data_IF_287164117713
#
_entry.id   IF_287164117713
#
_cell.length_a   1.000
_cell.length_b   1.000
_cell.length_c   1.000
_cell.angle_alpha   90.00
_cell.angle_beta   90.00
_cell.angle_gamma   90.00
#
_symmetry.space_group_name_H-M   'P 1'
#
loop_
_entity.id
_entity.type
_entity.pdbx_description
1 polymer ?
#
# COMPACT_ATOMS: atom_id res chain seq x y z
N UNK A 1 6.83 19.55 3.23
CA UNK A 1 6.24 18.55 3.48
C UNK A 1 5.31 17.61 3.35
N UNK A 2 4.57 17.66 2.09
CA UNK A 2 3.81 16.82 1.57
C UNK A 2 4.82 15.28 1.59
N UNK A 3 5.48 14.92 1.25
CA UNK A 3 6.99 14.07 0.78
C UNK A 3 6.91 12.93 1.89
N UNK A 4 6.86 13.38 3.55
CA UNK A 4 6.86 13.12 4.61
C UNK A 4 5.44 12.08 4.49
N UNK A 5 4.24 12.56 3.65
CA UNK A 5 2.95 11.76 3.76
C UNK A 5 2.68 10.80 2.74
N UNK A 6 3.82 10.68 1.68
CA UNK A 6 3.54 9.45 1.12
C UNK A 6 3.74 8.07 1.39
N UNK A 7 4.87 7.58 2.27
CA UNK A 7 4.57 6.76 2.72
C UNK A 7 3.01 5.88 3.47
N UNK A 8 2.62 6.91 4.29
CA UNK A 8 0.43 6.67 5.01
C UNK A 8 -0.40 6.74 3.34
N UNK A 9 0.15 7.88 2.70
CA UNK A 9 -0.84 7.71 1.16
C UNK A 9 -0.92 6.61 0.35
N UNK A 10 0.35 6.37 0.56
CA UNK A 10 0.38 4.32 -0.30
C UNK A 10 -0.36 3.93 0.63
N UNK A 11 -0.06 3.15 1.20
CA UNK A 11 -0.93 2.67 2.53
C UNK A 11 -2.49 2.85 2.35
N UNK A 12 -2.69 3.86 2.72
CA UNK A 12 -4.72 4.21 2.49
C UNK A 12 -5.13 4.01 1.04
N UNK A 13 -4.21 4.10 -0.09
CA UNK A 13 -4.27 3.63 -1.58
C UNK A 13 -4.61 2.51 -1.56
N UNK A 14 -3.41 1.41 -1.15
CA UNK A 14 -3.54 0.02 -0.93
C UNK A 14 -5.51 -0.37 -0.42
N UNK A 15 -5.21 0.19 0.86
CA UNK A 15 -6.35 -0.05 1.70
C UNK A 15 -7.48 0.29 1.21
N UNK A 16 -7.71 1.32 0.58
CA UNK A 16 -8.81 1.57 -0.58
C UNK A 16 -9.25 0.36 -1.59
N UNK A 17 -8.32 0.26 -2.33
CA UNK A 17 -8.69 -1.17 -3.60
C UNK A 17 -8.62 -2.61 -2.89
N UNK A 18 -8.33 -2.64 -2.00
CA UNK A 18 -8.39 -3.95 -1.01
C UNK A 18 -10.25 -4.22 -0.32
N UNK A 19 -10.21 -3.11 0.03
CA UNK A 19 -11.78 -3.16 0.58
C UNK A 19 -12.52 -2.43 -0.20
N UNK A 20 -12.59 -1.93 -1.29
CA UNK A 20 -13.46 -1.82 -2.74
C UNK A 20 -13.72 -3.45 -2.82
N UNK A 21 -12.21 -3.77 -3.16
CA UNK A 21 -12.87 -5.72 -3.61
C UNK A 21 -13.41 -6.65 -2.62
N UNK A 22 -12.83 -6.07 -1.57
CA UNK A 22 -13.94 -7.12 -0.45
C UNK A 22 -15.40 -6.53 -0.64
N UNK A 23 -15.66 -5.30 -0.37
CA UNK A 23 -16.74 -4.97 -0.45
C UNK A 23 -17.91 -5.55 -1.79
N UNK A 24 -17.05 -5.70 -3.02
CA UNK A 24 -17.38 -6.27 -4.02
C UNK A 24 -17.95 -8.21 -3.76
N UNK A 25 -17.26 -8.65 -3.82
CA UNK A 25 -17.18 -10.00 -3.31
C UNK A 25 -17.99 -10.39 -2.21
N UNK A 26 -18.06 -9.35 -0.96
CA UNK A 26 -18.82 -9.52 -0.14
C UNK A 26 -20.56 -9.88 -0.85
N UNK A 27 -20.45 -8.80 -1.48
CA UNK A 27 -22.06 -8.36 -2.39
C UNK A 27 -22.22 -10.06 -3.41
N UNK A 28 -21.34 -10.23 -3.70
CA UNK A 28 -21.35 -11.18 -4.53
C UNK A 28 -21.30 -12.10 -4.02
N UNK A 29 -21.00 -12.81 -2.92
CA UNK A 29 -21.39 -13.92 -2.13
C UNK A 29 -22.29 -14.01 -1.05
N UNK A 30 -22.74 -12.79 -0.59
CA UNK A 30 -23.79 -12.54 0.34
C UNK A 30 -23.60 -12.84 1.82
N UNK A 31 -22.10 -12.26 1.91
CA UNK A 31 -21.71 -11.96 3.52
C UNK A 31 -20.95 -10.62 3.44
N UNK A 32 -20.71 -10.87 4.79
CA UNK A 32 -20.36 -9.40 5.50
C UNK A 32 -18.66 -9.76 5.21
N UNK A 33 -17.99 -8.48 4.41
CA UNK A 33 -16.89 -8.71 4.21
C UNK A 33 -16.12 -8.69 5.39
N UNK A 34 -14.68 -9.33 5.31
CA UNK A 34 -13.44 -8.82 6.24
C UNK A 34 -13.04 -7.35 6.01
N UNK A 35 -12.65 -7.03 7.45
CA UNK A 35 -12.49 -5.55 7.74
C UNK A 35 -11.09 -5.69 6.88
N UNK A 36 -10.23 -3.91 6.55
CA UNK A 36 -8.95 -4.04 6.11
C UNK A 36 -8.63 -3.37 7.36
N UNK A 37 -6.89 -3.55 7.70
CA UNK A 37 -6.81 -2.93 8.37
C UNK A 37 -5.08 -2.72 7.97
N UNK A 38 -4.32 -1.36 8.47
CA UNK A 38 -3.08 -1.45 8.58
C UNK A 38 -2.12 -1.23 9.60
N UNK A 39 -0.97 -1.51 9.41
CA UNK A 39 0.08 -1.96 10.27
C UNK A 39 0.15 -2.95 10.81
N UNK A 40 0.70 -3.64 12.27
CA UNK A 40 1.13 -4.64 12.42
C UNK A 40 0.32 -5.22 12.34
N UNK A 41 0.24 -7.25 12.28
CA UNK A 41 -0.50 -7.99 12.15
C UNK A 41 -0.70 -8.36 13.37
N UNK A 42 -1.88 -8.59 13.93
CA UNK A 42 -2.87 -9.15 15.25
C UNK A 42 -1.74 -9.67 15.82
N UNK A 43 -1.44 -9.71 16.81
CA UNK A 43 -0.68 -10.60 17.87
C UNK A 43 -1.54 -11.83 18.86
N UNK A 44 -2.27 -12.28 18.06
CA UNK A 44 -3.58 -13.17 18.63
C UNK A 44 -4.38 -13.58 17.62
N UNK A 45 -4.99 -14.35 17.66
CA UNK A 45 -6.31 -14.96 17.06
C UNK A 45 -7.51 -14.07 17.19
N UNK A 46 -7.79 -13.28 16.16
CA UNK A 46 -9.04 -12.30 15.99
C UNK A 46 -10.30 -12.97 16.09
N UNK A 47 -11.32 -12.81 16.85
CA UNK A 47 -12.76 -13.13 16.22
C UNK A 47 -13.08 -12.98 15.31
N UNK A 48 -12.93 -11.83 14.70
CA UNK A 48 -13.30 -11.05 13.35
C UNK A 48 -12.71 -11.44 12.31
N UNK A 49 -13.06 -11.55 11.04
CA UNK A 49 -12.09 -11.79 10.08
C UNK A 49 -11.70 -10.33 9.68
N UNK A 50 -10.15 -10.26 9.45
CA UNK A 50 -9.81 -9.10 8.69
C UNK A 50 -8.45 -9.80 7.81
N UNK A 51 -8.15 -8.49 6.67
CA UNK A 51 -7.00 -8.86 5.87
C UNK A 51 -6.49 -7.25 6.20
N UNK A 52 -4.95 -7.55 6.49
CA UNK A 52 -4.18 -6.54 7.24
C UNK A 52 -3.20 -6.60 6.31
N UNK A 53 -2.72 -5.24 5.80
CA UNK A 53 -1.84 -4.43 5.18
C UNK A 53 -0.20 -4.28 6.14
N UNK A 54 0.75 -4.90 6.09
CA UNK A 54 1.79 -4.73 7.17
C UNK A 54 2.48 -3.77 6.05
N UNK A 55 3.33 -2.80 6.06
CA UNK A 55 4.34 -2.06 5.13
C UNK A 55 5.36 -2.74 6.27
N UNK A 56 6.60 -4.06 6.19
CA UNK A 56 7.56 -4.60 6.71
C UNK A 56 8.92 -3.55 6.70
N UNK A 57 8.57 -2.76 5.49
CA UNK A 57 10.30 -2.43 4.91
C UNK A 57 10.19 -0.61 3.46
N UNK A 58 10.96 0.12 4.05
CA UNK A 58 10.65 1.32 3.08
C UNK A 58 12.68 1.22 2.26
N UNK A 59 12.64 1.10 1.18
CA UNK A 59 14.02 1.64 0.85
C UNK A 59 13.81 2.26 -0.17
N UNK A 60 15.00 2.82 -0.26
CA UNK A 60 15.29 4.14 -1.57
C UNK A 60 15.13 3.10 -3.39
N UNK A 61 14.49 3.50 -4.09
CA UNK A 61 14.61 2.92 -5.24
C UNK A 61 16.02 3.43 -5.99
N UNK A 62 16.93 2.52 -5.99
CA UNK A 62 18.17 2.79 -6.75
C UNK A 62 18.23 2.77 -8.27
N UNK A 63 17.66 2.08 -9.17
CA UNK A 63 17.23 1.39 -10.21
C UNK A 63 16.92 2.70 -10.64
N UNK A 64 15.71 3.61 -10.52
CA UNK A 64 15.14 4.70 -10.98
C UNK A 64 15.84 5.96 -10.46
N UNK A 65 16.83 5.69 -9.89
CA UNK A 65 17.85 7.17 -9.36
C UNK A 65 17.92 7.68 -10.48
N UNK A 66 19.15 6.41 -11.81
CA UNK A 66 19.64 6.58 -12.31
C UNK A 66 18.91 6.67 -14.12
N UNK A 67 17.64 7.08 -13.73
CA UNK A 67 16.70 6.67 -15.14
C UNK A 67 17.37 7.85 -15.67
N UNK A 68 17.37 7.95 -17.09
CA UNK A 68 18.16 9.35 -17.96
C UNK A 68 16.88 10.17 -17.70
N UNK A 69 15.19 10.58 -17.29
CA UNK A 69 14.54 11.49 -16.74
C UNK A 69 14.80 12.01 -15.46
N UNK A 70 16.10 11.44 -14.87
CA UNK A 70 16.17 11.92 -13.41
C UNK A 70 17.80 12.34 -13.23
N UNK A 71 18.53 12.30 -14.40
CA UNK A 71 19.55 13.08 -14.62
C UNK A 71 19.79 14.33 -15.28
N UNK A 72 20.53 14.97 -14.49
CA UNK A 72 21.24 16.57 -15.27
C UNK A 72 20.48 16.95 -16.52
N UNK A 73 20.25 17.86 -16.92
CA UNK A 73 19.50 18.49 -18.03
C UNK A 73 21.12 18.67 -18.81
N UNK A 74 21.02 18.97 -19.92
CA UNK A 74 22.49 19.61 -20.86
C UNK A 74 23.41 20.14 -20.27
N UNK A 75 22.42 21.40 -19.72
CA UNK A 75 23.75 22.29 -18.86
C UNK A 75 24.36 22.20 -17.49
N UNK A 76 23.92 21.03 -17.05
CA UNK A 76 24.04 20.13 -15.76
C UNK A 76 24.01 21.01 -14.27
N UNK A 77 22.25 21.75 -15.01
CA UNK A 77 21.41 21.92 -14.01
C UNK A 77 20.91 21.18 -13.15
N UNK A 78 20.92 20.88 -12.03
CA UNK A 78 19.88 19.68 -11.08
C UNK A 78 18.48 20.02 -11.74
N UNK A 79 18.17 19.23 -11.66
CA UNK A 79 16.27 19.75 -11.64
C UNK A 79 15.88 20.11 -10.15
N UNK A 80 15.36 21.03 -10.07
CA UNK A 80 15.13 21.42 -8.88
C UNK A 80 14.48 20.95 -7.49
N UNK A 81 14.10 19.57 -7.79
CA UNK A 81 13.72 18.61 -6.89
C UNK A 81 13.90 17.21 -7.80
N UNK A 82 14.84 16.25 -6.93
CA UNK A 82 14.30 14.87 -7.51
C UNK A 82 13.58 14.67 -6.42
N UNK A 83 12.17 13.57 -7.46
CA UNK A 83 11.05 12.98 -6.65
C UNK A 83 12.07 11.80 -5.74
N UNK A 84 11.32 11.51 -4.86
CA UNK A 84 11.38 10.77 -3.42
C UNK A 84 10.96 9.42 -4.36
N UNK A 85 12.14 8.57 -4.68
CA UNK A 85 11.85 7.32 -5.45
C UNK A 85 11.75 6.11 -4.24
N UNK A 86 11.29 5.52 -3.72
CA UNK A 86 11.13 4.45 -2.99
C UNK A 86 10.37 2.87 -3.23
N UNK A 87 10.77 1.87 -2.98
CA UNK A 87 9.99 0.45 -2.72
C UNK A 87 9.61 0.23 -1.45
N UNK A 88 8.45 -0.03 -1.52
CA UNK A 88 7.55 -0.15 -0.21
C UNK A 88 7.30 -1.70 -0.15
N UNK A 89 8.03 -1.94 0.86
CA UNK A 89 7.38 -3.74 0.87
C UNK A 89 6.10 -3.80 1.67
N UNK A 90 5.16 -4.68 1.59
CA UNK A 90 4.12 -5.42 2.14
C UNK A 90 4.08 -6.61 2.09
N UNK A 91 3.30 -6.96 3.67
CA UNK A 91 2.53 -8.16 3.42
C UNK A 91 0.79 -7.88 3.78
N UNK A 92 0.31 -8.78 2.92
CA UNK A 92 -0.85 -8.67 3.40
C UNK A 92 -1.25 -9.90 3.91
N UNK A 93 -1.57 -10.10 4.26
CA UNK A 93 -2.87 -11.11 5.36
C UNK A 93 -3.82 -11.39 5.47
N UNK A 94 -4.66 -12.57 5.63
CA UNK A 94 -5.55 -12.83 6.30
C UNK A 94 -5.62 -13.25 7.56
N UNK A 95 -6.73 -12.99 8.68
CA UNK A 95 -6.78 -13.04 9.79
C UNK A 95 -8.39 -13.84 10.30
N UNK A 96 -8.74 -14.45 11.38
CA UNK A 96 -9.51 -14.71 12.05
C UNK A 96 -10.05 -15.44 11.38
N UNK A 97 -11.94 -16.43 12.22
CA UNK A 97 -11.84 -17.47 11.78
C UNK A 97 -12.22 -18.03 10.35
N UNK A 98 -12.33 -19.12 10.06
CA UNK A 98 -12.99 -19.62 8.62
C UNK A 98 -12.94 -19.37 7.38
N UNK A 99 -13.05 -19.46 6.48
CA UNK A 99 -12.66 -19.56 5.43
C UNK A 99 -12.96 -17.88 4.93
N UNK A 100 -13.50 -17.42 5.41
CA UNK A 100 -13.51 -15.26 5.41
C UNK A 100 -12.20 -14.67 5.14
N UNK A 101 -11.77 -15.56 6.15
CA UNK A 101 -10.00 -14.65 5.81
C UNK A 101 -9.42 -15.21 4.20
N UNK A 102 -9.89 -15.88 4.93
CA UNK A 102 -8.78 -16.68 2.51
C UNK A 102 -9.46 -16.07 2.01
N UNK A 103 -11.06 -16.37 1.82
CA UNK A 103 -11.73 -15.51 0.92
C UNK A 103 -11.35 -13.67 0.49
N UNK A 104 -10.95 -13.31 1.82
CA UNK A 104 -10.47 -11.88 1.94
C UNK A 104 -9.31 -12.01 1.51
N UNK A 105 -8.34 -12.86 1.62
CA UNK A 105 -7.22 -12.66 1.28
C UNK A 105 -7.19 -13.00 -0.07
N UNK A 106 -7.52 -13.86 -0.84
CA UNK A 106 -8.08 -14.15 -1.93
C UNK A 106 -8.15 -13.05 -2.62
N UNK A 107 -9.35 -12.55 -2.38
CA UNK A 107 -9.57 -10.88 -2.62
C UNK A 107 -8.55 -9.81 -2.90
N UNK A 108 -8.29 -9.71 -2.14
CA UNK A 108 -6.41 -8.71 -1.98
C UNK A 108 -5.75 -9.10 -3.23
N UNK A 109 -5.75 -10.48 -3.40
CA UNK A 109 -4.03 -10.73 -3.98
C UNK A 109 -5.23 -10.57 -5.40
N UNK A 110 -5.93 -10.96 -5.79
CA UNK A 110 -6.84 -10.49 -7.21
C UNK A 110 -6.73 -9.19 -7.27
N UNK A 111 -7.14 -8.28 -6.76
CA UNK A 111 -7.26 -6.40 -6.98
C UNK A 111 -5.59 -6.15 -7.07
N UNK A 112 -4.87 -6.47 -5.98
CA UNK A 112 -3.28 -6.10 -6.23
C UNK A 112 -2.98 -6.57 -7.63
N UNK A 113 -2.84 -7.76 -8.00
CA UNK A 113 -2.29 -8.12 -9.47
C UNK A 113 -2.76 -7.67 -10.54
N UNK A 114 -4.64 -7.21 -9.87
CA UNK A 114 -4.94 -7.18 -11.41
C UNK A 114 -4.53 -5.04 -11.86
N UNK A 115 -4.34 -4.71 -10.77
CA UNK A 115 -3.87 -3.62 -10.39
C UNK A 115 -2.27 -2.63 -10.09
N UNK A 116 -1.59 -3.57 -11.69
CA UNK A 116 0.03 -3.22 -11.24
C UNK A 116 0.14 -1.93 -11.17
N UNK A 117 -0.47 -1.05 -11.88
CA UNK A 117 -0.13 0.19 -11.88
C UNK A 117 -1.58 0.93 -11.87
N UNK A 118 -1.26 1.67 -10.69
CA UNK A 118 -2.32 2.71 -10.25
C UNK A 118 -2.61 4.11 -10.52
N UNK A 119 -3.71 4.30 -11.29
CA UNK A 119 -3.86 5.43 -11.88
C UNK A 119 -3.95 6.44 -11.14
N UNK A 120 -3.65 7.94 -11.91
CA UNK A 120 -4.16 9.06 -10.92
C UNK A 120 -5.91 9.49 -10.24
N UNK A 121 -6.45 8.76 -11.51
CA UNK A 121 -8.03 8.70 -11.10
C UNK A 121 -8.37 7.92 -9.73
N UNK A 122 -7.30 7.03 -10.05
CA UNK A 122 -7.76 5.96 -8.74
C UNK A 122 -6.90 6.03 -7.23
N UNK A 123 -5.74 6.90 -7.78
CA UNK A 123 -5.11 7.68 -6.26
C UNK A 123 -5.97 9.11 -5.52
N UNK A 124 -6.61 10.07 -6.57
CA UNK A 124 -7.74 11.01 -6.27
C UNK A 124 -8.68 10.37 -5.53
N UNK A 125 -9.01 9.13 -6.15
CA UNK A 125 -10.82 8.80 -5.42
C UNK A 125 -10.51 8.18 -4.47
N UNK A 126 -8.85 7.28 -3.97
CA UNK A 126 -8.73 6.79 -2.81
C UNK A 126 -8.67 7.77 -1.73
N UNK A 127 -7.72 8.79 -1.71
CA UNK A 127 -7.23 9.25 -1.18
C UNK A 127 -8.09 10.72 -0.51
N UNK A 128 -9.40 11.06 -1.49
CA UNK A 128 -10.48 12.24 -1.20
C UNK A 128 -11.42 11.27 -0.57
N UNK A 129 -11.45 9.81 -0.48
CA UNK A 129 -12.37 9.32 0.22
C UNK A 129 -11.76 9.38 1.85
N UNK A 130 -11.02 10.15 2.06
CA UNK A 130 -10.50 10.52 3.64
C UNK A 130 -10.85 11.93 3.68
N UNK A 131 -11.49 12.65 3.26
CA UNK A 131 -12.05 13.79 3.31
C UNK A 131 -13.07 14.03 4.39
N UNK A 132 -13.00 14.53 5.61
CA UNK A 132 -13.66 14.94 6.65
C UNK A 132 -13.61 13.59 7.33
N UNK A 133 -12.23 12.58 7.36
CA UNK A 133 -12.38 11.60 7.92
C UNK A 133 -12.09 12.30 9.50
N UNK A 134 -12.01 11.63 10.54
CA UNK A 134 -12.10 12.32 12.39
C UNK A 134 -10.30 12.19 12.74
N UNK A 135 -9.86 11.40 11.87
CA UNK A 135 -8.46 11.56 12.24
C UNK A 135 -7.78 12.47 11.33
N UNK A 136 -7.09 13.15 12.28
CA UNK A 136 -6.54 15.04 11.40
C UNK A 136 -5.79 14.58 10.36
N UNK A 137 -4.73 13.10 10.92
CA UNK A 137 -3.42 12.63 9.93
C UNK A 137 -3.66 12.15 8.95
N UNK A 138 -5.44 11.13 9.01
CA UNK A 138 -5.64 10.51 7.79
C UNK A 138 -6.06 11.60 6.75
N UNK A 139 -7.08 12.35 7.27
CA UNK A 139 -7.10 13.66 6.07
C UNK A 139 -6.63 14.53 6.07
N UNK A 140 -5.10 14.94 6.22
CA UNK A 140 -3.82 15.91 5.48
C UNK A 140 -3.78 14.91 4.39
N UNK A 141 -4.11 13.33 4.34
CA UNK A 141 -3.57 12.65 3.56
C UNK A 141 -4.63 13.35 1.91
N UNK A 142 -5.67 13.45 1.98
CA UNK A 142 -6.79 14.16 1.04
C UNK A 142 -6.24 15.20 0.53
N UNK A 143 -5.16 16.05 1.12
CA UNK A 143 -4.84 17.48 0.50
C UNK A 143 -4.53 16.99 -1.21
N UNK A 144 -4.85 18.04 -2.12
CA UNK A 144 -4.37 17.78 -3.53
C UNK A 144 -2.78 17.90 -4.14
N UNK A 145 -2.44 18.94 -2.63
CA UNK A 145 -0.45 18.86 -2.94
C UNK A 145 -0.19 16.90 -2.68
N UNK A 146 -0.69 16.50 -2.02
CA UNK A 146 -0.48 15.24 -2.01
C UNK A 146 -0.91 14.31 -3.33
N UNK A 147 -2.11 14.70 -3.42
CA UNK A 147 -2.60 13.73 -4.80
C UNK A 147 -1.89 13.77 -6.08
N UNK A 148 -1.39 15.30 -5.86
CA UNK A 148 -0.37 15.64 -7.39
C UNK A 148 0.54 15.34 -7.08
N UNK A 149 1.49 15.36 -6.33
CA UNK A 149 2.63 14.43 -5.51
C UNK A 149 2.96 13.39 -6.34
N UNK A 150 1.90 12.48 -6.63
CA UNK A 150 2.74 10.89 -6.98
C UNK A 150 2.65 10.99 -8.63
N UNK A 151 3.67 10.86 -8.72
CA UNK A 151 4.33 10.24 -10.64
C UNK A 151 3.99 9.51 -11.06
N UNK A 152 4.18 8.40 -9.83
CA UNK A 152 3.37 6.71 -10.04
C UNK A 152 3.64 6.20 -8.96
N UNK A 153 2.44 5.01 -9.14
CA UNK A 153 2.81 3.67 -8.07
C UNK A 153 2.01 2.92 -8.94
N UNK A 154 3.28 1.85 -9.09
CA UNK A 154 3.54 0.52 -9.38
C UNK A 154 3.21 -0.72 -8.40
N UNK A 155 2.48 -1.56 -8.42
CA UNK A 155 2.48 -2.81 -7.20
C UNK A 155 2.81 -4.16 -8.10
N UNK A 156 3.88 -4.25 -7.42
CA UNK A 156 4.17 -5.99 -8.31
C UNK A 156 3.84 -6.95 -7.14
N UNK A 157 3.53 -8.29 -7.20
CA UNK A 157 3.55 -9.17 -6.35
C UNK A 157 5.44 -9.69 -6.10
N UNK A 158 5.68 -10.10 -4.60
CA UNK A 158 7.36 -10.76 -4.58
C UNK A 158 7.03 -11.76 -4.09
N UNK A 159 7.94 -13.16 -4.87
CA UNK A 159 7.73 -13.85 -3.70
C UNK A 159 8.84 -14.31 -2.82
N UNK A 160 8.58 -14.50 -1.36
CA UNK A 160 8.78 -14.85 -0.35
C UNK A 160 9.06 -16.20 -0.22
N UNK A 161 10.29 -16.40 0.19
CA UNK A 161 10.63 -17.93 0.32
C UNK A 161 9.90 -18.62 2.09
N UNK A 162 10.00 -19.60 2.27
CA UNK A 162 9.28 -19.48 3.04
C UNK A 162 9.71 -19.44 5.04
N UNK A 163 11.23 -19.90 4.95
CA UNK A 163 12.08 -18.85 5.76
C UNK A 163 12.07 -17.35 6.30
N UNK A 164 11.79 -16.48 5.03
CA UNK A 164 12.17 -15.53 5.30
C UNK A 164 10.44 -14.87 5.59
N UNK A 165 9.14 -15.64 5.31
CA UNK A 165 8.07 -14.84 5.99
C UNK A 165 7.87 -15.50 7.07
N UNK A 166 8.71 -16.92 7.57
CA UNK A 166 8.58 -16.96 9.16
C UNK A 166 9.66 -15.86 9.84
N UNK A 167 10.57 -15.18 9.65
CA UNK A 167 11.27 -14.25 9.64
C UNK A 167 10.72 -13.43 10.24
N UNK A 168 9.65 -12.79 9.30
CA UNK A 168 8.98 -11.65 9.34
C UNK A 168 8.09 -11.72 10.43
N UNK A 169 7.41 -12.70 10.50
CA UNK A 169 6.03 -13.10 11.64
C UNK A 169 6.72 -13.16 12.96
N UNK A 170 8.01 -13.50 13.19
CA UNK A 170 8.27 -13.82 14.36
C UNK A 170 9.18 -12.26 14.67
N UNK A 171 10.02 -11.66 13.67
CA UNK A 171 9.46 -9.95 14.05
C UNK A 171 8.53 -9.46 14.50
N UNK A 172 7.58 -9.58 13.44
CA UNK A 172 6.06 -9.07 14.05
C UNK A 172 5.82 -9.66 15.06
N UNK A 173 5.86 -10.93 16.17
CA UNK A 173 5.58 -11.11 17.66
C UNK A 173 4.27 -11.76 17.09
N UNK A 174 4.12 -12.07 16.07
CA UNK A 174 2.07 -12.86 15.72
C UNK A 174 2.70 -13.64 14.93
N UNK A 175 1.45 -14.76 15.35
CA UNK A 175 1.20 -16.13 14.38
C UNK A 175 1.28 -15.99 13.22
N UNK A 176 1.89 -17.02 12.46
CA UNK A 176 1.79 -17.32 11.02
C UNK A 176 0.87 -17.34 10.67
N UNK A 177 0.44 -16.43 9.71
CA UNK A 177 -1.01 -16.60 9.20
C UNK A 177 -0.64 -16.49 7.52
N UNK A 178 -1.39 -16.98 7.36
CA UNK A 178 -1.94 -16.96 5.58
C UNK A 178 -1.98 -15.61 4.76
N UNK A 179 -0.31 -15.46 3.53
CA UNK A 179 0.04 -14.44 3.31
C UNK A 179 0.60 -13.96 2.05
N UNK A 180 0.20 -13.02 1.11
CA UNK A 180 1.61 -12.86 0.32
C UNK A 180 1.99 -11.46 -0.12
N UNK A 181 3.32 -11.22 -0.26
CA UNK A 181 3.84 -9.82 -0.34
C UNK A 181 4.11 -9.43 -1.65
N UNK A 182 3.99 -7.92 -1.34
CA UNK A 182 4.32 -6.91 -2.60
C UNK A 182 5.06 -5.92 -2.09
N UNK A 183 5.63 -5.68 -3.44
CA UNK A 183 6.77 -4.61 -3.59
C UNK A 183 5.57 -3.36 -3.98
N UNK A 184 5.76 -2.24 -3.61
CA UNK A 184 4.92 -0.95 -4.06
C UNK A 184 5.96 0.37 -4.41
N UNK A 185 6.45 0.19 -5.79
CA UNK A 185 7.14 1.24 -6.42
C UNK A 185 6.65 2.94 -6.69
N UNK A 186 7.02 3.49 -5.42
CA UNK A 186 6.38 5.02 -5.57
C UNK A 186 7.60 5.91 -6.19
N UNK A 187 6.66 6.84 -6.93
CA UNK A 187 7.90 7.84 -7.08
C UNK A 187 7.31 9.63 -6.83
N UNK A 188 7.36 9.95 -6.11
CA UNK A 188 6.72 11.41 -5.55
C UNK A 188 7.47 12.21 -5.37
N UNK A 189 6.81 13.49 -5.93
CA UNK A 189 7.26 14.63 -6.00
C UNK A 189 7.00 15.45 -5.20
N UNK A 190 7.41 16.74 -4.55
CA UNK A 190 7.01 17.57 -4.02
C UNK A 190 6.67 18.84 -4.30
N UNK A 191 5.18 19.30 -5.03
CA UNK A 191 4.36 20.39 -6.11
C UNK A 191 4.81 21.26 -5.14
N UNK A 192 5.19 21.42 -4.03
CA UNK A 192 5.45 22.67 -3.12
C UNK A 192 6.67 22.93 -2.75
N UNK A 193 7.77 22.60 -3.33
CA UNK A 193 9.31 22.79 -3.31
C UNK A 193 9.63 23.16 -4.53
#
# INVERSE_FOLDING_TARGET
>A
MTAALAIAATSEILRFLVDEALRKTGQALNFTPPAVTIGSPPAGNTATPSVNLFLCQALPNSSLRNAPGFVRGPLGDRPSQQPLLLDLFYLASGHGPGSAREIGLGAAIETLQQTPIVTTALISTALRSLDGDPDPLRRALSDQAVIDGFESIAIKAQSLGLDSTAGLWIAAQAPLSPSASYVVTIAFKDPSA
#
